data_IF_725917302795
#
_entry.id   IF_725917302795
#
_cell.length_a   1.000
_cell.length_b   1.000
_cell.length_c   1.000
_cell.angle_alpha   90.00
_cell.angle_beta   90.00
_cell.angle_gamma   90.00
#
_symmetry.space_group_name_H-M   'P 1'
#
loop_
_entity.id
_entity.type
_entity.pdbx_description
1 polymer ?
#
# COMPACT_ATOMS: atom_id res chain seq x y z
N UNK A 1 -3.30 23.30 -16.09
CA UNK A 1 -4.37 22.08 -15.66
C UNK A 1 -3.91 21.04 -16.78
N UNK A 2 -2.36 19.39 -16.19
CA UNK A 2 -2.54 18.66 -17.05
C UNK A 2 -3.70 18.09 -17.95
N UNK A 3 -4.06 18.59 -18.87
CA UNK A 3 -4.98 17.42 -19.95
C UNK A 3 -4.11 15.88 -20.60
N UNK A 4 -4.58 14.67 -19.33
CA UNK A 4 -4.22 13.28 -20.39
C UNK A 4 -4.68 12.79 -21.10
N UNK A 5 -4.36 12.52 -22.12
CA UNK A 5 -4.95 11.24 -22.82
C UNK A 5 -4.78 10.14 -23.00
N UNK A 6 -5.34 8.94 -23.08
CA UNK A 6 -4.73 7.67 -22.96
C UNK A 6 -5.88 6.90 -24.12
N UNK A 7 -5.40 5.61 -24.36
CA UNK A 7 -6.72 4.92 -24.65
C UNK A 7 -7.14 3.40 -24.00
N UNK A 8 -7.87 2.76 -23.96
CA UNK A 8 -8.21 1.64 -23.09
C UNK A 8 -9.18 1.04 -23.95
N UNK A 9 -9.68 -0.19 -22.89
CA UNK A 9 -10.51 -1.41 -23.57
C UNK A 9 -11.47 -1.74 -21.70
N UNK A 10 -12.65 -1.85 -21.94
CA UNK A 10 -13.26 -2.06 -20.63
C UNK A 10 -12.94 -3.65 -20.22
N UNK A 11 -13.26 -4.31 -19.17
CA UNK A 11 -12.54 -5.75 -19.03
C UNK A 11 -14.51 -6.12 -18.60
N UNK A 12 -14.49 -7.48 -18.94
CA UNK A 12 -15.78 -7.78 -18.38
C UNK A 12 -15.30 -8.29 -17.32
N UNK A 13 -16.37 -9.21 -16.23
CA UNK A 13 -16.16 -10.00 -14.74
C UNK A 13 -15.44 -10.66 -14.48
N UNK A 14 -15.17 -11.40 -16.10
CA UNK A 14 -13.91 -12.54 -16.27
C UNK A 14 -12.45 -11.90 -16.60
N UNK A 15 -12.13 -10.38 -16.25
CA UNK A 15 -11.28 -9.67 -16.67
C UNK A 15 -10.67 -10.01 -17.90
N UNK A 16 -11.46 -10.12 -19.07
CA UNK A 16 -11.00 -10.03 -20.32
C UNK A 16 -11.73 -8.88 -21.25
N UNK A 17 -10.85 -8.57 -22.20
CA UNK A 17 -11.20 -7.18 -22.99
C UNK A 17 -12.64 -7.40 -23.71
N UNK A 18 -13.08 -6.39 -23.42
CA UNK A 18 -14.21 -6.25 -24.36
C UNK A 18 -14.09 -5.34 -25.44
N UNK A 19 -14.46 -5.79 -26.45
CA UNK A 19 -14.37 -4.89 -27.68
C UNK A 19 -13.40 -5.63 -29.36
N UNK A 20 -13.01 -5.45 -30.34
CA UNK A 20 -12.07 -5.22 -30.96
C UNK A 20 -11.16 -4.27 -30.62
N UNK A 21 -11.52 -2.82 -30.95
CA UNK A 21 -11.02 -1.57 -31.02
C UNK A 21 -10.87 -1.07 -29.63
N UNK A 22 -9.71 0.00 -28.94
CA UNK A 22 -9.02 0.34 -28.01
C UNK A 22 -10.20 2.02 -28.21
N UNK A 23 -11.01 2.58 -26.70
CA UNK A 23 -11.80 3.40 -26.66
C UNK A 23 -10.94 4.39 -26.20
N UNK A 24 -11.12 5.95 -26.43
CA UNK A 24 -10.37 6.74 -25.88
C UNK A 24 -10.67 7.42 -24.31
N UNK A 25 -9.98 7.59 -23.72
CA UNK A 25 -10.30 7.93 -22.21
C UNK A 25 -9.18 9.83 -21.78
N UNK A 26 -9.69 10.18 -21.53
CA UNK A 26 -9.25 11.84 -20.96
C UNK A 26 -9.46 11.95 -19.43
N UNK A 27 -8.63 12.74 -19.07
CA UNK A 27 -8.44 13.51 -17.70
C UNK A 27 -8.36 14.89 -17.80
N UNK A 28 -8.86 15.55 -17.36
CA UNK A 28 -8.60 17.47 -17.16
C UNK A 28 -7.94 17.54 -15.85
N UNK A 29 -7.99 16.72 -15.42
CA UNK A 29 -7.84 16.91 -13.40
C UNK A 29 -8.67 17.32 -12.55
N UNK A 30 -10.10 17.47 -13.25
CA UNK A 30 -11.34 17.21 -12.13
C UNK A 30 -12.13 15.79 -13.02
N UNK A 31 -12.26 15.72 -14.10
CA UNK A 31 -13.46 14.72 -14.83
C UNK A 31 -12.91 13.57 -15.53
N UNK A 32 -13.08 12.07 -15.39
CA UNK A 32 -12.14 11.54 -15.55
C UNK A 32 -13.57 11.00 -16.98
N UNK A 33 -12.92 11.02 -18.23
CA UNK A 33 -14.13 10.58 -19.17
C UNK A 33 -13.63 9.38 -19.92
N UNK A 34 -14.59 8.50 -19.76
CA UNK A 34 -14.04 6.92 -20.41
C UNK A 34 -15.40 6.49 -21.28
N UNK A 35 -15.16 7.42 -22.51
CA UNK A 35 -16.27 7.19 -23.43
C UNK A 35 -17.38 7.18 -23.62
N UNK A 36 -18.19 6.93 -22.69
CA UNK A 36 -19.44 7.61 -22.08
C UNK A 36 -19.94 7.50 -21.14
N UNK A 37 -18.90 7.67 -20.08
CA UNK A 37 -18.62 7.33 -18.69
C UNK A 37 -18.24 8.69 -18.36
N UNK A 38 -19.05 10.18 -17.49
CA UNK A 38 -18.25 11.12 -16.86
C UNK A 38 -18.14 10.70 -15.68
N UNK A 39 -16.95 10.78 -14.95
CA UNK A 39 -16.62 10.37 -13.12
C UNK A 39 -15.92 11.88 -13.17
N UNK A 40 -16.71 12.57 -12.18
CA UNK A 40 -16.17 13.56 -11.31
C UNK A 40 -14.95 13.14 -10.33
N UNK A 41 -13.66 13.40 -10.14
CA UNK A 41 -12.81 13.53 -9.05
C UNK A 41 -13.07 12.92 -7.56
N UNK A 42 -14.52 13.65 -7.92
CA UNK A 42 -14.48 13.67 -5.92
C UNK A 42 -15.51 12.49 -6.05
N UNK A 43 -16.43 11.45 -6.66
CA UNK A 43 -17.39 10.46 -6.59
C UNK A 43 -16.16 9.28 -6.91
N UNK A 44 -15.01 9.26 -7.14
CA UNK A 44 -13.99 7.59 -7.41
C UNK A 44 -13.91 8.18 -5.86
N UNK A 45 -13.81 6.51 -5.31
CA UNK A 45 -13.71 6.15 -4.40
C UNK A 45 -12.15 5.61 -4.00
N UNK A 46 -11.87 4.54 -4.84
CA UNK A 46 -10.59 4.30 -4.89
C UNK A 46 -10.46 3.64 -6.28
N UNK A 47 -9.03 3.70 -6.61
CA UNK A 47 -8.02 3.92 -7.81
C UNK A 47 -6.54 2.67 -7.14
N UNK A 48 -6.99 1.59 -7.68
CA UNK A 48 -5.74 0.77 -8.29
C UNK A 48 -5.28 0.14 -9.55
N UNK A 49 -4.37 -0.33 -9.63
CA UNK A 49 -4.01 -0.43 -10.94
C UNK A 49 -2.84 -2.00 -10.56
N UNK A 50 -3.00 -3.03 -11.69
CA UNK A 50 -2.20 -4.34 -11.80
C UNK A 50 -1.36 -3.79 -13.49
N UNK A 51 -0.32 -3.70 -13.45
CA UNK A 51 0.15 -3.65 -14.83
C UNK A 51 -0.62 -2.84 -15.78
N UNK A 52 -1.57 -3.11 -16.29
CA UNK A 52 -2.33 -2.18 -17.20
C UNK A 52 -3.78 -2.33 -16.97
N UNK A 53 -4.54 -2.93 -16.36
CA UNK A 53 -5.40 -3.13 -15.55
C UNK A 53 -5.61 -1.80 -14.23
N UNK A 54 -6.52 -0.97 -15.07
CA UNK A 54 -6.98 -0.33 -13.78
C UNK A 54 -8.20 -0.33 -13.01
N UNK A 55 -8.43 -0.79 -11.76
CA UNK A 55 -9.49 -0.70 -10.92
C UNK A 55 -9.96 0.40 -9.98
N UNK A 56 -11.36 0.69 -10.64
CA UNK A 56 -11.55 2.38 -9.86
C UNK A 56 -12.74 1.95 -9.83
N UNK A 57 -12.85 2.03 -7.75
CA UNK A 57 -13.98 2.14 -7.27
C UNK A 57 -14.83 3.55 -7.28
N UNK A 58 -16.22 3.53 -7.26
CA UNK A 58 -16.71 4.76 -7.37
C UNK A 58 -18.07 5.09 -6.84
N UNK A 59 -18.78 6.26 -6.21
CA UNK A 59 -20.08 6.02 -5.29
C UNK A 59 -20.96 5.47 -6.99
N UNK A 60 -21.66 4.89 -6.65
CA UNK A 60 -22.98 4.25 -7.55
C UNK A 60 -24.33 4.84 -6.67
N UNK A 61 -25.54 5.21 -7.29
CA UNK A 61 -26.71 5.60 -7.69
C UNK A 61 -26.87 5.46 -5.82
N UNK A 62 -26.97 3.96 -5.34
CA UNK A 62 -27.77 3.81 -4.12
C UNK A 62 -26.23 3.94 -2.99
N UNK A 63 -25.17 5.18 -3.52
CA UNK A 63 -24.37 4.87 -2.22
C UNK A 63 -23.45 3.16 -2.32
N UNK A 64 -23.96 2.86 -3.19
CA UNK A 64 -23.03 1.39 -2.99
C UNK A 64 -21.69 1.53 -3.78
N UNK A 65 -20.58 1.05 -3.39
CA UNK A 65 -19.38 1.33 -4.28
C UNK A 65 -19.40 0.50 -5.74
N UNK A 66 -19.43 0.91 -6.72
CA UNK A 66 -19.32 0.25 -8.12
C UNK A 66 -17.64 0.10 -8.55
N UNK A 67 -17.30 -1.12 -9.22
CA UNK A 67 -16.38 -1.07 -9.41
C UNK A 67 -16.11 -1.21 -10.87
N UNK A 68 -15.30 -0.33 -11.60
CA UNK A 68 -15.39 0.04 -12.85
C UNK A 68 -13.71 -0.83 -13.38
N UNK A 69 -13.72 -2.07 -14.16
CA UNK A 69 -12.55 -2.50 -14.84
C UNK A 69 -11.91 -1.89 -16.00
N UNK A 70 -10.91 -1.68 -16.22
CA UNK A 70 -10.29 -1.34 -17.50
C UNK A 70 -8.73 -1.26 -18.09
N UNK A 71 -8.68 -1.90 -19.12
CA UNK A 71 -6.73 -1.99 -19.38
C UNK A 71 -6.27 -0.34 -20.56
N UNK A 72 -5.26 0.30 -19.77
CA UNK A 72 -5.36 1.03 -20.32
C UNK A 72 -4.28 0.52 -21.71
N UNK A 73 -4.40 1.02 -22.62
CA UNK A 73 -3.47 -0.03 -24.44
C UNK A 73 -2.61 0.95 -24.88
N UNK A 74 -2.70 2.52 -24.55
CA UNK A 74 -2.22 3.12 -24.91
C UNK A 74 -2.04 4.87 -23.18
N UNK A 75 -0.82 4.78 -23.14
CA UNK A 75 -0.18 5.80 -22.26
C UNK A 75 0.40 5.01 -21.27
N UNK A 76 0.04 5.87 -19.67
CA UNK A 76 0.72 4.92 -18.62
C UNK A 76 -0.68 5.12 -17.45
N UNK A 77 -0.94 3.65 -16.95
CA UNK A 77 -1.71 3.46 -15.92
C UNK A 77 -1.32 3.81 -14.38
N UNK A 78 -0.05 4.37 -14.38
CA UNK A 78 0.66 4.58 -13.38
C UNK A 78 0.17 6.13 -12.99
N UNK A 79 0.88 6.86 -14.21
CA UNK A 79 0.23 8.15 -14.30
C UNK A 79 -1.10 8.12 -14.02
N UNK A 80 -1.93 7.88 -14.61
CA UNK A 80 -3.20 8.05 -14.46
C UNK A 80 -3.66 7.53 -12.88
N UNK A 81 -3.39 6.64 -12.52
CA UNK A 81 -3.72 6.39 -10.47
C UNK A 81 -3.11 7.90 -9.99
N UNK A 82 -1.84 8.49 -10.13
CA UNK A 82 -1.41 9.52 -9.62
C UNK A 82 -1.67 10.49 -9.59
N UNK A 83 -2.42 10.71 -10.91
CA UNK A 83 -3.33 12.21 -11.61
C UNK A 83 -4.76 12.05 -10.43
N UNK A 84 -5.20 10.61 -10.77
CA UNK A 84 -6.38 10.46 -9.68
C UNK A 84 -6.88 10.72 -8.55
N UNK A 85 -5.57 9.96 -7.82
CA UNK A 85 -5.30 10.29 -6.62
C UNK A 85 -5.11 11.84 -6.01
N UNK A 86 -4.63 12.45 -7.11
CA UNK A 86 -3.76 14.04 -6.78
C UNK A 86 -5.24 15.28 -7.02
N UNK A 87 -6.34 14.62 -7.52
CA UNK A 87 -7.27 15.36 -7.77
C UNK A 87 -8.49 15.22 -7.29
N UNK A 88 -8.62 13.62 -6.78
CA UNK A 88 -9.94 13.37 -5.73
C UNK A 88 -9.33 13.63 -4.14
N UNK A 89 -7.85 13.54 -3.74
CA UNK A 89 -7.22 13.73 -2.53
C UNK A 89 -7.70 15.55 -2.44
N UNK A 90 -7.78 16.18 -3.18
CA UNK A 90 -7.98 17.53 -3.13
C UNK A 90 -9.16 18.25 -3.26
N UNK A 91 -9.99 17.17 -3.82
CA UNK A 91 -11.71 17.34 -3.82
C UNK A 91 -12.31 17.01 -2.53
N UNK A 92 -11.74 15.78 -1.99
CA UNK A 92 -12.34 15.23 -0.53
C UNK A 92 -11.65 16.28 0.80
N UNK A 93 -10.35 16.75 0.67
CA UNK A 93 -10.15 17.37 1.51
C UNK A 93 -10.99 18.81 1.64
N UNK A 94 -11.19 19.43 0.28
CA UNK A 94 -12.40 20.54 0.22
C UNK A 94 -13.58 20.30 0.82
N UNK A 95 -14.12 19.32 0.20
CA UNK A 95 -15.22 18.93 0.94
C UNK A 95 -15.22 18.77 2.47
N UNK A 96 -14.15 17.83 3.08
CA UNK A 96 -14.53 18.09 4.29
C UNK A 96 -13.88 19.40 4.91
N UNK A 97 -13.03 20.09 4.71
CA UNK A 97 -12.85 21.80 4.97
C UNK A 97 -14.25 22.51 5.20
N UNK A 98 -14.98 22.14 4.16
CA UNK A 98 -16.40 23.06 3.81
C UNK A 98 -17.43 22.50 4.81
N UNK A 99 -17.29 21.05 5.50
CA UNK A 99 -18.04 20.48 6.65
C UNK A 99 -17.85 20.97 7.55
N UNK A 100 -16.72 21.30 7.73
CA UNK A 100 -15.82 21.52 9.32
C UNK A 100 -16.50 23.15 9.73
N UNK A 101 -16.39 23.83 8.32
CA UNK A 101 -16.86 25.74 8.22
C UNK A 101 -18.12 25.76 8.24
N UNK A 102 -18.90 24.62 7.83
CA UNK A 102 -20.32 24.86 8.11
C UNK A 102 -21.06 24.08 9.58
N UNK A 103 -19.90 23.93 10.05
CA UNK A 103 -20.27 23.30 11.81
C UNK A 103 -19.50 24.14 12.41
N UNK A 104 -18.92 25.28 12.46
CA UNK A 104 -17.85 26.12 12.98
C UNK A 104 -16.93 25.67 13.67
N UNK A 105 -16.41 24.34 13.13
CA UNK A 105 -15.51 23.74 13.44
C UNK A 105 -13.74 23.79 12.53
N UNK A 106 -13.92 25.18 11.69
CA UNK A 106 -12.60 25.61 11.10
C UNK A 106 -11.45 24.88 11.03
N UNK A 107 -11.22 25.55 12.95
CA UNK A 107 -9.93 25.76 13.16
C UNK A 107 -9.20 24.24 13.43
N UNK A 108 -9.85 22.83 13.46
CA UNK A 108 -9.68 21.49 13.32
C UNK A 108 -9.70 21.04 12.03
N UNK A 109 -9.40 21.98 11.04
CA UNK A 109 -9.30 21.55 9.56
C UNK A 109 -7.28 21.69 9.37
N UNK A 110 -7.02 20.41 9.13
CA UNK A 110 -5.26 19.73 8.77
C UNK A 110 -5.05 19.29 7.75
N UNK A 111 -3.97 19.52 6.86
CA UNK A 111 -3.94 18.81 5.60
C UNK A 111 -2.15 18.83 5.46
N UNK A 112 -1.62 17.76 4.94
CA UNK A 112 -0.50 18.03 4.55
C UNK A 112 0.01 17.64 3.00
N UNK A 113 0.65 18.14 1.79
CA UNK A 113 1.00 17.66 0.80
C UNK A 113 2.07 16.55 0.60
N UNK A 114 1.60 15.20 0.14
CA UNK A 114 2.39 14.12 -0.11
C UNK A 114 3.92 15.20 -0.60
N UNK A 115 5.01 14.54 0.11
CA UNK A 115 5.81 15.43 -1.05
C UNK A 115 6.52 14.27 -2.03
N UNK A 116 5.75 12.71 -2.41
CA UNK A 116 5.77 12.03 -3.38
C UNK A 116 4.97 12.00 -4.47
N UNK A 117 3.68 11.96 -3.91
CA UNK A 117 2.69 11.89 -5.23
C UNK A 117 1.84 13.32 -5.48
N UNK A 118 2.04 14.02 -3.94
CA UNK A 118 1.26 15.17 -4.17
C UNK A 118 0.35 15.45 -4.03
N UNK A 119 -0.58 14.15 -3.66
CA UNK A 119 -1.55 14.24 -2.98
C UNK A 119 -1.80 14.67 -1.50
N UNK A 120 -3.25 15.35 -1.54
CA UNK A 120 -3.85 16.31 0.18
C UNK A 120 -3.66 15.35 1.00
N UNK A 121 -3.61 14.81 2.36
CA UNK A 121 -3.73 13.99 3.21
C UNK A 121 -4.90 15.24 4.16
N UNK A 122 -5.48 14.53 4.11
CA UNK A 122 -6.14 15.18 5.33
C UNK A 122 -5.89 14.44 7.04
N UNK A 123 -5.48 15.33 7.92
CA UNK A 123 -4.89 14.88 9.19
C UNK A 123 -6.04 15.66 10.30
N UNK A 124 -6.97 16.01 9.63
CA UNK A 124 -7.82 16.51 10.12
C UNK A 124 -8.58 15.10 11.70
N UNK A 125 -8.46 15.72 13.02
CA UNK A 125 -8.93 14.59 14.16
C UNK A 125 -7.27 14.06 14.66
N UNK A 126 -6.48 13.60 14.02
CA UNK A 126 -4.79 13.46 14.13
C UNK A 126 -4.21 14.04 14.82
N UNK A 127 -3.77 13.46 16.02
CA UNK A 127 -2.44 14.25 16.40
C UNK A 127 -1.28 14.69 15.92
N UNK A 128 -0.27 15.76 15.67
CA UNK A 128 0.80 16.17 14.78
C UNK A 128 1.45 15.26 15.23
N UNK A 129 2.02 14.22 14.61
CA UNK A 129 3.23 13.27 14.60
C UNK A 129 4.84 13.54 13.70
N UNK A 130 5.47 12.90 14.12
CA UNK A 130 7.17 13.29 13.04
C UNK A 130 6.69 12.77 11.61
N UNK A 131 6.05 11.74 11.80
CA UNK A 131 5.64 10.88 10.36
C UNK A 131 4.26 10.81 9.96
N UNK A 132 4.46 10.95 8.53
CA UNK A 132 2.80 10.84 7.79
C UNK A 132 2.54 10.25 7.09
N UNK A 133 2.15 9.11 6.79
CA UNK A 133 1.41 8.12 5.69
C UNK A 133 0.68 8.46 4.82
N UNK A 134 0.92 8.23 3.80
CA UNK A 134 -0.26 8.81 2.13
C UNK A 134 -0.56 7.70 2.05
N UNK A 135 -1.76 7.89 2.15
CA UNK A 135 -2.93 6.68 1.61
C UNK A 135 -3.12 6.08 -0.02
N UNK A 136 -2.39 7.32 -0.72
CA UNK A 136 -3.05 7.20 -2.29
C UNK A 136 -1.26 6.68 -2.59
N UNK A 137 -0.57 6.73 -1.91
CA UNK A 137 0.93 6.25 -2.55
C UNK A 137 1.73 5.15 -1.56
N UNK A 138 0.93 4.99 -0.53
CA UNK A 138 1.36 3.80 0.54
C UNK A 138 2.46 4.48 0.88
N UNK A 139 3.39 5.40 1.23
CA UNK A 139 4.49 5.78 1.76
C UNK A 139 4.32 6.52 2.99
N UNK A 140 5.11 6.22 3.99
CA UNK A 140 5.62 6.82 5.38
C UNK A 140 6.50 7.52 5.06
N UNK A 141 6.13 8.70 5.07
CA UNK A 141 7.36 9.84 4.95
C UNK A 141 7.29 10.73 6.64
N UNK A 142 8.72 11.03 6.80
CA UNK A 142 8.73 12.28 7.43
C UNK A 142 7.77 13.41 7.73
N UNK A 143 7.22 14.11 8.13
CA UNK A 143 6.54 15.35 8.38
C UNK A 143 7.16 16.29 8.08
N UNK A 144 7.35 17.46 6.78
CA UNK A 144 8.19 18.23 6.30
C UNK A 144 7.48 19.38 6.26
N UNK A 145 6.56 19.63 6.93
CA UNK A 145 5.75 20.88 7.31
C UNK A 145 6.53 22.09 8.09
N UNK A 146 7.48 21.59 9.13
CA UNK A 146 8.28 22.46 9.35
C UNK A 146 9.90 22.65 8.55
N UNK A 147 10.17 21.70 7.84
CA UNK A 147 11.78 21.97 7.00
C UNK A 147 11.51 22.08 5.75
N UNK A 148 12.38 22.91 5.52
CA UNK A 148 13.00 22.80 3.97
C UNK A 148 12.98 22.44 3.11
N UNK A 149 13.91 20.71 4.03
CA UNK A 149 14.91 19.74 3.59
C UNK A 149 14.09 19.05 2.72
N UNK A 150 14.78 18.53 1.57
CA UNK A 150 14.19 17.62 0.59
C UNK A 150 13.88 16.25 1.21
N UNK A 151 13.20 15.61 0.66
CA UNK A 151 12.60 14.58 1.25
C UNK A 151 13.63 13.42 1.40
N UNK A 152 13.87 12.55 2.11
CA UNK A 152 14.70 11.66 2.33
C UNK A 152 14.91 10.94 1.70
N UNK A 153 16.17 10.76 1.06
CA UNK A 153 16.15 9.79 -0.51
C UNK A 153 15.75 8.80 -0.16
N UNK A 154 14.99 8.45 -0.63
CA UNK A 154 14.65 6.54 -0.96
C UNK A 154 13.69 6.12 0.27
N UNK A 155 12.70 6.86 0.48
CA UNK A 155 11.29 7.19 1.47
C UNK A 155 10.86 6.18 0.80
N UNK A 156 10.30 6.63 -0.55
CA UNK A 156 8.76 6.32 -1.45
C UNK A 156 9.28 4.92 -1.63
N UNK A 157 10.15 3.99 -1.51
CA UNK A 157 10.25 2.86 -1.94
C UNK A 157 9.96 1.94 -1.06
N UNK A 158 9.79 2.35 0.46
CA UNK A 158 9.08 1.74 2.13
C UNK A 158 7.56 1.56 1.70
N UNK A 159 6.87 0.32 1.88
CA UNK A 159 5.39 0.56 2.17
C UNK A 159 5.77 -0.92 2.79
N UNK A 160 4.23 -1.05 2.87
CA UNK A 160 3.73 -2.74 3.23
C UNK A 160 4.51 -3.74 1.92
N UNK A 161 4.39 -5.06 2.45
CA UNK A 161 4.61 -6.01 0.84
C UNK A 161 2.87 -6.56 1.00
N UNK A 162 2.54 -7.08 -0.23
CA UNK A 162 1.38 -7.36 -0.84
C UNK A 162 1.39 -9.02 -0.12
N UNK A 163 2.63 -9.50 0.06
CA UNK A 163 2.61 -10.89 0.13
C UNK A 163 2.49 -11.43 1.34
N UNK A 164 3.44 -10.49 2.28
CA UNK A 164 2.92 -10.24 3.73
C UNK A 164 2.94 -9.68 4.82
N UNK A 165 2.14 -8.64 4.18
CA UNK A 165 2.07 -7.54 5.29
C UNK A 165 3.20 -6.79 5.93
N UNK A 166 4.56 -7.41 5.98
CA UNK A 166 5.20 -6.49 6.74
C UNK A 166 5.83 -4.82 5.83
N UNK A 167 6.25 -4.45 6.64
CA UNK A 167 6.84 -2.96 6.00
C UNK A 167 8.23 -3.15 5.25
N UNK A 168 8.40 -2.82 4.48
CA UNK A 168 9.68 -3.09 3.63
C UNK A 168 9.35 -2.98 2.67
N UNK A 169 10.65 -2.72 1.29
CA UNK A 169 10.77 -2.20 -0.05
C UNK A 169 10.46 -3.45 -0.76
N UNK A 170 9.06 -3.81 -1.37
CA UNK A 170 8.59 -4.16 -1.99
C UNK A 170 8.94 -4.14 -3.52
N UNK A 171 9.26 -4.41 -4.76
CA UNK A 171 9.37 -4.12 -5.63
C UNK A 171 8.61 -5.53 -6.70
N UNK A 172 8.79 -5.07 -7.83
CA UNK A 172 8.14 -6.19 -8.95
C UNK A 172 9.16 -7.13 -9.28
N UNK A 173 8.80 -8.27 -8.94
CA UNK A 173 8.82 -9.76 -8.91
C UNK A 173 8.13 -10.23 -9.82
N UNK A 174 8.86 -11.21 -10.87
CA UNK A 174 8.60 -12.01 -12.03
C UNK A 174 7.98 -13.34 -11.78
N UNK A 175 7.26 -14.05 -11.53
CA UNK A 175 7.06 -15.49 -11.32
C UNK A 175 7.05 -16.18 -12.69
N UNK A 176 7.82 -17.06 -13.35
CA UNK A 176 7.74 -17.59 -14.22
C UNK A 176 7.94 -19.13 -14.48
N UNK A 177 7.15 -19.92 -14.92
CA UNK A 177 7.68 -20.97 -15.03
C UNK A 177 7.09 -21.96 -16.47
N UNK A 178 8.17 -23.03 -17.07
CA UNK A 178 8.14 -23.41 -18.65
C UNK A 178 8.43 -24.53 -18.18
N UNK A 179 7.03 -25.36 -18.74
CA UNK A 179 7.23 -26.72 -18.79
C UNK A 179 7.32 -27.03 -20.63
N UNK A 180 7.78 -28.12 -20.69
CA UNK A 180 7.88 -28.92 -22.40
C UNK A 180 7.85 -30.28 -21.95
N UNK A 181 7.17 -31.11 -22.73
CA UNK A 181 7.00 -32.41 -22.55
C UNK A 181 7.28 -32.89 -24.56
N UNK A 182 7.68 -32.95 -24.85
CA UNK A 182 8.34 -33.60 -26.60
C UNK A 182 7.59 -32.87 -27.24
N UNK A 183 6.31 -32.86 -27.09
CA UNK A 183 4.97 -32.48 -28.50
C UNK A 183 3.92 -31.07 -27.28
N UNK A 184 3.67 -31.27 -25.92
CA UNK A 184 3.41 -30.31 -25.41
C UNK A 184 4.29 -28.88 -24.92
N UNK A 185 4.13 -28.07 -24.57
CA UNK A 185 4.96 -27.18 -23.92
C UNK A 185 4.07 -26.14 -23.16
N UNK A 186 4.16 -25.27 -22.81
CA UNK A 186 3.39 -24.13 -21.70
C UNK A 186 4.30 -23.05 -20.75
N UNK A 187 3.72 -22.20 -20.74
CA UNK A 187 4.05 -21.36 -19.81
C UNK A 187 2.88 -20.54 -19.04
N UNK A 188 3.67 -20.28 -17.99
CA UNK A 188 2.57 -19.55 -16.79
C UNK A 188 3.93 -18.26 -16.51
N UNK A 189 3.43 -17.15 -16.30
CA UNK A 189 3.74 -16.10 -15.88
C UNK A 189 2.95 -15.14 -15.20
N UNK A 190 3.31 -14.35 -13.66
CA UNK A 190 2.51 -13.62 -12.89
C UNK A 190 3.53 -12.34 -12.69
N UNK A 191 2.76 -11.26 -12.71
CA UNK A 191 3.87 -10.16 -11.96
C UNK A 191 3.43 -9.94 -10.40
N UNK A 192 4.25 -10.23 -9.65
CA UNK A 192 3.83 -9.53 -7.99
C UNK A 192 4.94 -8.55 -7.31
N UNK A 193 4.25 -7.81 -6.20
CA UNK A 193 4.88 -6.84 -5.69
C UNK A 193 5.32 -7.60 -4.28
N UNK A 194 6.56 -7.74 -4.15
CA UNK A 194 6.94 -8.62 -3.00
C UNK A 194 8.70 -7.86 -2.18
N UNK A 195 8.75 -7.97 -0.97
CA UNK A 195 9.83 -7.92 -0.20
C UNK A 195 11.02 -8.87 -0.88
N UNK A 196 12.21 -8.40 -0.81
CA UNK A 196 13.25 -9.14 -1.01
C UNK A 196 13.07 -10.51 -0.17
N UNK A 197 12.94 -10.39 0.82
CA UNK A 197 12.38 -11.66 1.73
C UNK A 197 11.53 -13.06 1.08
N UNK A 198 10.08 -12.46 0.81
CA UNK A 198 9.41 -13.29 -0.28
C UNK A 198 9.74 -13.62 -1.84
N UNK A 199 10.23 -12.68 -2.12
CA UNK A 199 11.47 -13.18 -3.42
C UNK A 199 12.53 -14.09 -3.72
N UNK A 200 12.87 -14.55 -2.26
CA UNK A 200 13.97 -15.43 -2.34
C UNK A 200 13.03 -16.89 -2.46
N UNK A 201 12.38 -17.09 -1.20
CA UNK A 201 11.11 -18.15 -1.22
C UNK A 201 11.05 -18.40 -2.73
N UNK A 202 10.45 -17.98 -2.87
CA UNK A 202 9.41 -17.97 -4.32
C UNK A 202 10.93 -17.79 -5.78
N UNK A 203 11.74 -17.16 -5.55
CA UNK A 203 13.11 -17.78 -6.74
C UNK A 203 13.28 -18.99 -6.03
N UNK A 204 13.51 -19.51 -5.43
CA UNK A 204 14.05 -21.03 -5.38
C UNK A 204 12.90 -21.73 -5.63
N UNK A 205 12.02 -21.99 -5.50
CA UNK A 205 10.81 -22.74 -5.74
C UNK A 205 10.72 -22.59 -7.48
N UNK A 206 11.05 -21.53 -8.11
CA UNK A 206 10.79 -21.00 -9.35
C UNK A 206 12.36 -21.72 -10.01
N UNK A 207 13.26 -22.06 -9.41
CA UNK A 207 14.35 -22.31 -10.15
C UNK A 207 14.24 -23.56 -10.15
N UNK A 208 13.59 -24.69 -8.81
CA UNK A 208 14.04 -25.81 -8.76
C UNK A 208 12.61 -26.32 -9.84
N UNK A 209 11.60 -26.00 -9.74
CA UNK A 209 10.68 -26.32 -10.91
C UNK A 209 10.85 -25.76 -12.21
N UNK A 210 11.76 -24.77 -13.16
CA UNK A 210 12.24 -25.06 -14.15
C UNK A 210 13.38 -25.77 -14.35
N UNK A 211 13.89 -26.45 -12.90
CA UNK A 211 15.19 -27.07 -13.24
C UNK A 211 15.29 -27.98 -14.53
N UNK A 212 14.01 -28.56 -14.65
CA UNK A 212 13.70 -29.80 -15.16
C UNK A 212 13.71 -29.41 -16.94
N UNK A 213 13.24 -28.45 -17.28
CA UNK A 213 13.09 -27.61 -18.53
C UNK A 213 14.17 -26.32 -19.20
N UNK A 214 14.83 -26.61 -18.35
CA UNK A 214 16.04 -25.83 -18.67
C UNK A 214 15.36 -24.51 -18.89
N UNK A 215 14.48 -23.85 -19.96
CA UNK A 215 14.47 -22.77 -20.25
C UNK A 215 13.79 -21.71 -19.00
N UNK A 216 13.35 -21.85 -18.45
CA UNK A 216 12.91 -21.06 -17.33
C UNK A 216 14.16 -20.58 -16.39
N UNK A 217 15.29 -21.73 -15.79
CA UNK A 217 16.43 -21.12 -15.54
C UNK A 217 17.15 -20.06 -15.59
N UNK A 218 17.23 -19.09 -16.83
CA UNK A 218 17.80 -18.01 -17.02
C UNK A 218 16.88 -17.09 -15.80
N UNK A 219 15.59 -16.99 -15.81
CA UNK A 219 14.73 -16.15 -15.53
C UNK A 219 14.58 -16.22 -14.11
N UNK A 220 14.44 -17.62 -13.40
CA UNK A 220 15.03 -18.00 -12.33
C UNK A 220 16.13 -17.57 -11.16
N UNK A 221 17.24 -17.47 -12.14
CA UNK A 221 18.20 -17.58 -11.54
C UNK A 221 18.79 -15.78 -11.24
N UNK A 222 18.11 -15.44 -12.79
CA UNK A 222 18.27 -13.48 -11.95
C UNK A 222 17.22 -12.82 -11.37
N UNK A 223 16.02 -13.65 -11.34
CA UNK A 223 15.44 -13.57 -9.86
C UNK A 223 15.92 -13.24 -8.47
N UNK A 224 16.58 -14.65 -8.74
CA UNK A 224 17.47 -15.07 -7.32
C UNK A 224 18.83 -14.06 -6.94
N UNK A 225 19.14 -14.00 -8.18
CA UNK A 225 20.30 -12.41 -8.08
C UNK A 225 19.48 -11.35 -7.25
N UNK A 226 18.47 -11.10 -7.89
CA UNK A 226 17.91 -9.84 -8.04
C UNK A 226 17.28 -9.97 -6.24
N UNK A 227 16.31 -11.03 -5.82
CA UNK A 227 15.95 -11.10 -4.47
C UNK A 227 17.63 -11.17 -3.31
N UNK A 228 18.47 -11.38 -3.78
CA UNK A 228 19.75 -11.25 -2.75
C UNK A 228 20.48 -10.12 -3.14
N UNK A 229 20.79 -9.59 -4.04
CA UNK A 229 21.74 -8.30 -4.42
C UNK A 229 20.48 -6.80 -4.31
N UNK A 230 19.45 -7.21 -3.56
CA UNK A 230 18.68 -6.41 -3.00
C UNK A 230 18.98 -5.18 -1.05
N UNK A 231 20.03 -6.42 -0.39
CA UNK A 231 19.81 -6.23 1.09
C UNK A 231 20.29 -4.84 0.93
N UNK A 232 19.95 -3.93 1.73
CA UNK A 232 19.65 -2.73 2.02
C UNK A 232 21.05 -2.29 2.58
N UNK A 233 22.25 -2.16 1.59
CA UNK A 233 23.44 -1.56 2.08
C UNK A 233 23.51 0.03 1.97
N UNK A 234 22.99 0.62 2.81
CA UNK A 234 22.83 1.96 2.76
C UNK A 234 21.34 3.14 2.47
N UNK A 235 20.34 1.99 2.81
CA UNK A 235 18.72 2.72 2.78
C UNK A 235 18.56 2.84 4.20
N UNK A 236 17.19 3.67 3.81
CA UNK A 236 17.02 4.28 6.03
C UNK A 236 16.98 3.21 6.85
N UNK A 237 16.79 2.14 6.47
CA UNK A 237 16.68 0.87 7.69
C UNK A 237 17.50 -0.34 7.63
N UNK A 238 18.86 -0.13 6.96
CA UNK A 238 19.54 -1.17 7.01
C UNK A 238 19.50 -2.15 7.82
N UNK A 239 19.60 -3.83 7.25
CA UNK A 239 19.03 -4.76 7.94
C UNK A 239 17.59 -5.20 8.44
N UNK A 240 16.51 -3.93 7.58
CA UNK A 240 15.03 -4.40 7.86
C UNK A 240 14.62 -6.02 7.15
N UNK A 241 15.32 -6.53 6.10
CA UNK A 241 14.47 -7.27 5.14
C UNK A 241 14.72 -8.66 6.02
N UNK A 242 16.31 -8.67 7.04
CA UNK A 242 16.95 -9.53 7.67
C UNK A 242 15.77 -9.76 8.73
N UNK A 243 15.99 -8.82 9.63
CA UNK A 243 14.62 -8.74 10.49
C UNK A 243 13.62 -9.64 10.25
N UNK A 244 13.13 -9.04 9.01
CA UNK A 244 11.75 -9.50 8.64
C UNK A 244 11.46 -10.95 7.97
N UNK A 245 12.84 -11.19 7.78
CA UNK A 245 13.05 -12.86 7.35
C UNK A 245 13.11 -13.99 8.69
N UNK A 246 13.91 -13.16 9.73
CA UNK A 246 13.69 -14.11 11.47
C UNK A 246 12.43 -13.96 12.34
N UNK A 247 11.83 -12.96 11.40
CA UNK A 247 10.35 -12.79 11.66
C UNK A 247 9.33 -14.44 11.65
N UNK A 248 9.52 -13.64 10.08
CA UNK A 248 8.54 -14.38 8.96
C UNK A 248 9.07 -16.20 9.63
N UNK A 249 10.64 -16.67 9.69
CA UNK A 249 10.66 -17.83 10.30
C UNK A 249 10.68 -18.20 11.96
N UNK A 250 9.63 -17.95 12.08
CA UNK A 250 9.14 -17.89 13.75
C UNK A 250 10.37 -17.45 14.69
N UNK A 251 11.36 -16.66 14.29
CA UNK A 251 12.70 -16.20 14.87
C UNK A 251 12.29 -14.79 15.60
N UNK A 252 11.01 -14.82 16.89
CA UNK A 252 10.48 -13.78 16.81
C UNK A 252 11.48 -12.54 17.76
N UNK A 253 12.15 -13.15 18.94
CA UNK A 253 13.04 -12.59 19.73
C UNK A 253 14.35 -11.85 18.98
N UNK A 254 15.08 -12.55 18.09
CA UNK A 254 16.05 -12.38 17.16
C UNK A 254 15.68 -11.36 15.83
N UNK A 255 14.71 -11.07 15.80
CA UNK A 255 13.80 -10.19 14.87
C UNK A 255 13.43 -9.13 15.54
N UNK A 256 13.11 -9.03 16.65
CA UNK A 256 12.88 -8.14 17.34
C UNK A 256 13.57 -7.01 18.33
N UNK A 257 15.44 -7.88 18.55
CA UNK A 257 16.65 -7.36 18.60
C UNK A 257 17.29 -6.93 17.43
N UNK A 258 17.03 -7.57 16.15
CA UNK A 258 17.48 -6.98 15.05
C UNK A 258 16.69 -5.37 14.61
N UNK A 259 15.23 -5.40 14.97
CA UNK A 259 13.90 -3.57 14.46
C UNK A 259 14.94 -2.94 15.96
N UNK A 260 14.82 -3.42 16.80
CA UNK A 260 15.69 -2.48 17.87
C UNK A 260 17.13 -1.91 17.35
N UNK A 261 17.80 -2.86 17.30
CA UNK A 261 19.18 -1.89 16.38
C UNK A 261 19.13 -0.84 15.35
N UNK A 262 17.81 -1.17 14.39
CA UNK A 262 17.32 -0.18 13.49
C UNK A 262 16.55 1.16 14.08
N UNK A 263 15.55 0.74 14.95
CA UNK A 263 15.06 2.20 15.67
C UNK A 263 16.00 2.82 17.03
N UNK A 264 17.64 2.50 17.00
CA UNK A 264 18.76 2.47 17.40
C UNK A 264 19.51 3.60 16.79
N UNK A 265 19.12 3.92 15.46
CA UNK A 265 19.76 4.62 14.63
C UNK A 265 18.46 5.48 13.77
N UNK A 266 17.57 5.21 13.76
CA UNK A 266 16.25 5.92 13.36
C UNK A 266 14.95 5.56 14.54
N UNK A 267 15.01 6.50 15.40
CA UNK A 267 13.73 6.17 16.62
C UNK A 267 12.33 6.35 16.08
N UNK A 268 12.68 7.30 15.28
CA UNK A 268 11.26 7.43 14.45
C UNK A 268 10.96 6.66 13.27
N UNK A 269 10.45 5.71 13.17
CA UNK A 269 10.02 4.52 12.16
C UNK A 269 8.43 3.85 12.62
N UNK A 270 7.27 4.69 12.14
CA UNK A 270 6.12 3.85 12.40
C UNK A 270 6.13 2.20 11.77
N UNK A 271 6.71 2.12 10.44
CA UNK A 271 6.86 1.00 9.58
C UNK A 271 7.65 -0.31 10.51
N UNK A 272 8.80 0.45 10.97
CA UNK A 272 9.63 -0.73 11.96
C UNK A 272 8.82 -1.18 13.03
N UNK A 273 8.13 -0.45 14.14
CA UNK A 273 7.62 -0.61 15.27
C UNK A 273 6.22 -0.96 15.17
N UNK A 274 5.56 -1.26 13.37
CA UNK A 274 4.23 -1.88 13.21
C UNK A 274 5.05 -3.40 13.09
N UNK A 275 6.10 -3.62 12.34
CA UNK A 275 6.78 -5.07 12.16
C UNK A 275 7.48 -5.91 13.45
N UNK A 276 7.66 -5.30 14.59
CA UNK A 276 7.86 -5.45 16.05
C UNK A 276 6.55 -5.81 16.37
N UNK A 277 5.74 -5.29 16.44
CA UNK A 277 4.30 -5.24 16.74
C UNK A 277 3.71 -6.92 16.19
N UNK A 278 3.52 -6.99 15.01
CA UNK A 278 3.29 -8.22 14.10
C UNK A 278 3.81 -9.23 14.75
N UNK A 279 5.15 -9.24 15.02
CA UNK A 279 6.51 -10.13 15.85
C UNK A 279 5.62 -10.68 17.06
N UNK A 280 5.40 -9.72 17.65
CA UNK A 280 4.30 -9.95 19.39
C UNK A 280 3.23 -10.58 19.06
N UNK A 281 2.49 -10.14 17.69
CA UNK A 281 1.20 -10.26 17.58
C UNK A 281 1.59 -12.16 17.14
N UNK A 282 2.01 -12.69 16.03
CA UNK A 282 2.63 -14.15 15.75
C UNK A 282 3.26 -14.90 17.48
N UNK A 283 3.54 -13.82 18.41
CA UNK A 283 3.69 -15.08 19.79
C UNK A 283 2.76 -14.78 20.35
N UNK A 284 1.42 -14.36 20.03
CA UNK A 284 0.54 -14.27 20.96
C UNK A 284 0.32 -13.45 22.39
N UNK A 285 1.32 -12.21 21.95
CA UNK A 285 1.56 -11.45 23.08
C UNK A 285 0.71 -10.29 22.73
N UNK A 286 -0.67 -9.91 23.14
CA UNK A 286 -1.45 -8.62 22.46
C UNK A 286 -1.23 -7.74 23.23
N UNK A 287 -0.62 -7.61 24.23
CA UNK A 287 -0.33 -6.29 25.37
C UNK A 287 1.16 -5.46 24.32
N UNK A 288 1.79 -6.75 24.42
CA UNK A 288 3.14 -5.97 23.94
C UNK A 288 2.76 -5.79 22.22
N UNK A 289 2.01 -6.12 21.61
CA UNK A 289 1.26 -6.02 20.17
C UNK A 289 0.98 -4.50 20.05
N UNK A 290 -0.06 -4.26 21.06
CA UNK A 290 -0.93 -3.16 21.72
C UNK A 290 0.08 -2.06 21.52
N UNK A 291 0.97 -2.54 22.58
CA UNK A 291 1.89 -0.78 22.60
C UNK A 291 3.20 -1.05 21.89
N UNK A 292 3.42 -1.83 21.07
CA UNK A 292 3.92 -1.16 20.02
C UNK A 292 3.22 -0.52 18.54
N UNK A 293 2.12 -1.27 18.42
CA UNK A 293 1.55 -0.64 17.25
C UNK A 293 0.65 1.02 17.82
N UNK A 294 0.77 0.89 19.02
CA UNK A 294 0.73 2.70 19.98
C UNK A 294 1.92 3.79 19.66
N UNK A 295 3.30 3.15 20.15
CA UNK A 295 4.50 3.68 19.43
C UNK A 295 4.50 3.98 18.37
N UNK A 296 3.77 3.02 17.15
CA UNK A 296 3.52 3.22 16.03
C UNK A 296 3.51 4.75 15.61
N UNK A 297 1.38 4.94 16.06
CA UNK A 297 0.67 5.30 15.58
C UNK A 297 1.42 7.09 16.61
N UNK A 298 1.99 6.36 17.65
CA UNK A 298 2.65 8.31 18.16
C UNK A 298 3.96 8.34 16.82
N UNK A 299 4.63 7.92 15.98
CA UNK A 299 5.30 8.25 15.27
C UNK A 299 4.68 8.97 14.03
N UNK A 300 3.42 8.29 13.66
CA UNK A 300 2.76 8.66 12.50
C UNK A 300 1.15 8.27 13.08
N UNK A 301 0.55 9.04 13.31
CA UNK A 301 -0.84 9.19 13.68
C UNK A 301 -1.91 8.94 12.72
N UNK A 302 -1.54 8.76 11.61
CA UNK A 302 -2.32 8.24 10.09
C UNK A 302 -1.88 6.98 10.04
N UNK A 303 -1.04 6.47 10.32
CA UNK A 303 -0.74 5.06 9.86
C UNK A 303 -1.66 3.59 9.68
N UNK A 304 -2.42 3.88 9.13
CA UNK A 304 -4.09 2.66 8.86
C UNK A 304 -3.41 1.28 9.16
N UNK A 305 -2.30 1.11 8.89
CA UNK A 305 -1.74 -0.20 9.45
C UNK A 305 -1.65 -0.54 10.82
N UNK A 306 -1.49 0.53 11.15
CA UNK A 306 -1.01 -0.01 12.87
C UNK A 306 -2.10 0.83 13.41
N UNK A 307 -3.19 1.26 13.13
CA UNK A 307 -4.41 1.33 13.56
C UNK A 307 -5.49 0.23 13.72
N UNK A 308 -5.21 -0.83 12.21
CA UNK A 308 -6.04 -1.48 12.35
C UNK A 308 -5.66 -2.91 13.40
N UNK A 309 -4.20 -2.79 13.30
CA UNK A 309 -3.51 -3.79 14.34
C UNK A 309 -3.50 -3.65 15.77
N UNK A 310 -3.80 -2.19 16.33
CA UNK A 310 -4.32 -2.20 17.51
C UNK A 310 -5.90 -2.08 17.79
N UNK A 311 -6.55 -1.98 16.71
CA UNK A 311 -8.11 -2.44 17.14
C UNK A 311 -8.27 -3.48 17.23
N UNK A 312 -7.56 -4.58 16.55
CA UNK A 312 -7.52 -5.90 16.98
C UNK A 312 -6.85 -6.73 17.76
N UNK A 313 -6.09 -6.12 18.60
CA UNK A 313 -5.60 -5.93 19.93
C UNK A 313 -6.64 -6.10 21.39
N UNK A 314 -6.97 -4.28 20.93
CA UNK A 314 -8.59 -3.81 21.56
C UNK A 314 -9.45 -5.13 22.09
N UNK A 315 -9.37 -5.10 20.56
CA UNK A 315 -10.47 -6.65 20.32
C UNK A 315 -10.55 -7.47 21.28
N UNK A 316 -9.20 -8.38 21.18
CA UNK A 316 -9.31 -9.89 21.94
C UNK A 316 -8.66 -9.42 22.68
N UNK A 317 -8.05 -8.30 23.78
CA UNK A 317 -7.62 -8.09 25.25
C UNK A 317 -9.32 -7.62 25.93
N UNK A 318 -10.25 -7.39 25.38
CA UNK A 318 -11.64 -6.94 25.67
C UNK A 318 -11.73 -5.17 26.10
N UNK A 319 -10.45 -4.72 25.32
CA UNK A 319 -10.56 -3.37 26.19
C UNK A 319 -11.51 -2.33 25.21
N UNK A 320 -12.70 -2.65 25.50
CA UNK A 320 -13.54 -1.86 24.84
C UNK A 320 -13.89 0.00 25.02
N UNK A 321 -13.56 0.52 26.05
CA UNK A 321 -13.18 1.75 25.75
C UNK A 321 -12.13 2.65 24.91
N UNK A 322 -11.15 1.45 25.28
CA UNK A 322 -9.52 2.03 23.87
C UNK A 322 -10.41 1.73 22.61
N UNK A 323 -10.82 0.76 21.94
CA UNK A 323 -11.38 0.30 20.67
C UNK A 323 -12.23 1.52 20.58
N UNK A 324 -13.57 1.77 20.87
CA UNK A 324 -14.43 2.93 20.93
C UNK A 324 -13.75 4.28 20.50
N UNK A 325 -12.82 4.47 21.88
CA UNK A 325 -11.90 6.02 21.79
C UNK A 325 -11.39 5.84 20.05
N UNK A 326 -10.21 4.78 19.34
CA UNK A 326 -9.97 4.82 18.51
C UNK A 326 -10.80 4.59 16.97
N UNK A 327 -11.68 3.95 17.12
CA UNK A 327 -12.70 3.45 16.10
C UNK A 327 -13.30 5.76 15.87
N UNK A 328 -13.58 6.23 16.88
CA UNK A 328 -14.04 7.57 16.92
C UNK A 328 -12.56 8.20 16.20
N UNK A 329 -11.86 8.19 16.83
CA UNK A 329 -10.18 8.72 16.46
C UNK A 329 -10.59 8.85 14.68
N UNK A 330 -10.76 7.86 13.97
CA UNK A 330 -11.18 7.12 12.63
C UNK A 330 -12.50 7.59 11.73
N UNK A 331 -13.18 8.16 12.58
CA UNK A 331 -14.13 7.93 11.87
C UNK A 331 -15.01 6.45 11.90
N UNK A 332 -15.20 5.16 12.06
CA UNK A 332 -15.76 4.49 11.83
C UNK A 332 -16.36 4.29 13.10
N UNK A 333 -17.67 4.03 12.49
CA UNK A 333 -19.05 3.76 13.07
C UNK A 333 -18.90 2.67 13.98
N UNK A 334 -20.01 2.18 14.75
CA UNK A 334 -19.43 1.18 16.21
C UNK A 334 -19.74 -0.15 15.33
N UNK A 335 -20.56 -0.09 14.51
CA UNK A 335 -20.96 -1.41 13.60
C UNK A 335 -19.71 -1.90 12.44
N UNK A 336 -18.88 -0.73 12.41
CA UNK A 336 -17.84 -1.09 11.18
C UNK A 336 -16.64 -1.95 11.71
N UNK A 337 -16.01 -2.21 10.64
CA UNK A 337 -14.73 -2.79 11.30
C UNK A 337 -14.07 -1.80 10.58
N UNK A 338 -13.01 -1.50 11.27
CA UNK A 338 -11.92 -0.52 11.39
C UNK A 338 -11.22 -0.59 10.17
N UNK A 339 -11.24 -1.55 9.06
CA UNK A 339 -11.13 -1.58 7.46
C UNK A 339 -10.46 -3.02 6.94
N UNK A 340 -11.38 -3.74 6.42
CA UNK A 340 -11.14 -5.12 5.83
C UNK A 340 -10.24 -5.89 6.79
N UNK A 341 -9.98 -7.54 6.17
CA UNK A 341 -9.45 -8.45 7.06
C UNK A 341 -8.02 -8.19 7.22
N UNK A 342 -6.77 -8.74 7.65
CA UNK A 342 -5.85 -8.82 7.62
C UNK A 342 -5.22 -10.26 7.58
N UNK A 343 -4.04 -10.07 5.77
CA UNK A 343 -4.77 -11.06 5.43
C UNK A 343 -4.27 -12.40 6.83
N UNK A 344 -4.98 -13.56 6.65
CA UNK A 344 -4.81 -14.62 7.92
C UNK A 344 -3.75 -15.10 6.68
N UNK A 345 -2.73 -15.88 7.37
CA UNK A 345 -1.51 -16.24 6.94
C UNK A 345 -1.93 -17.82 6.05
#
# INVERSE_FOLDING_TARGET
>A
MENYQFKFKWLNDQGQPQGFYSKKGHFDGETLVLDTVDLPSAAILDVDYRERTVILSVVGENSEPVHLLFNVTSGSADRLKLMLGRARSRAWARRHKEELASEGRSSEYRDVTCPHCHAVIDLSGFAKTPQVSCEFCHTVSDDQSESFDAPAKGEKKYRLCDECGMFSKPRRFTIFYFYFLLVVYGFSHRQTWRCPGCMRSEAWKMLLGNAIFVLGVPVAIAQLFRAYGGTDVGGKYPGLDSANIKARNGKFQQAIDDYRKILDKQPVAAGVKYNIAMAFLHREDWEGAARMFQYSLTDCANYRPSARGLAACYEHLGETEKLAALKKQWGAKDDEVLLEELPEE
#
